data_IF_605016505717
#
_entry.id   IF_605016505717
#
_cell.length_a   1.000
_cell.length_b   1.000
_cell.length_c   1.000
_cell.angle_alpha   90.00
_cell.angle_beta   90.00
_cell.angle_gamma   90.00
#
_symmetry.space_group_name_H-M   'P 1'
#
loop_
_entity.id
_entity.type
_entity.pdbx_description
1 polymer ?
#
# COMPACT_ATOMS: atom_id res chain seq x y z
N UNK A 1 14.60 -11.54 1.49
CA UNK A 1 13.51 -11.11 0.96
C UNK A 1 13.92 -10.17 -0.15
N UNK A 2 13.60 -11.08 -1.71
CA UNK A 2 14.27 -10.69 -2.79
C UNK A 2 13.37 -9.61 -3.64
N UNK A 3 12.33 -9.11 -3.23
CA UNK A 3 11.08 -8.07 -3.38
C UNK A 3 12.06 -6.60 -3.21
N UNK A 4 13.07 -6.18 -2.30
CA UNK A 4 14.06 -5.10 -2.39
C UNK A 4 14.79 -4.90 -3.39
N UNK A 5 15.08 -5.66 -4.07
CA UNK A 5 15.96 -5.87 -5.25
C UNK A 5 15.42 -4.90 -6.78
N UNK A 6 14.20 -5.12 -6.55
CA UNK A 6 13.34 -4.22 -7.95
C UNK A 6 12.73 -3.08 -7.40
N UNK A 7 13.44 -2.04 -7.80
CA UNK A 7 12.79 -0.58 -7.10
C UNK A 7 11.60 0.01 -8.46
N UNK A 8 12.10 -0.42 -9.53
CA UNK A 8 10.76 -1.16 -10.72
C UNK A 8 9.07 -1.16 -10.04
N UNK A 9 9.40 -2.25 -9.48
CA UNK A 9 8.33 -2.70 -8.70
C UNK A 9 7.38 -1.51 -7.46
N UNK A 10 8.00 -1.21 -6.48
CA UNK A 10 8.14 -0.08 -5.87
C UNK A 10 7.38 1.14 -6.55
N UNK A 11 7.86 1.38 -7.18
CA UNK A 11 7.73 2.84 -8.36
C UNK A 11 5.87 2.44 -8.24
N UNK A 12 5.74 1.08 -9.11
CA UNK A 12 4.76 1.08 -9.99
C UNK A 12 3.36 0.51 -8.94
N UNK A 13 3.88 0.47 -7.90
CA UNK A 13 3.12 -0.20 -6.37
C UNK A 13 2.82 0.64 -5.64
N UNK A 14 3.37 2.17 -6.27
CA UNK A 14 2.95 3.56 -4.76
C UNK A 14 1.90 4.14 -5.62
N UNK A 15 1.01 3.90 -6.24
CA UNK A 15 0.28 4.49 -7.18
C UNK A 15 0.63 5.68 -7.57
N UNK A 16 -0.26 5.87 -9.17
CA UNK A 16 -0.04 7.07 -10.17
C UNK A 16 0.12 8.32 -9.47
N UNK A 17 -0.92 8.72 -8.40
CA UNK A 17 -0.82 9.64 -7.70
C UNK A 17 0.75 10.64 -6.90
N UNK A 18 1.65 9.13 -6.93
CA UNK A 18 2.79 9.47 -5.94
C UNK A 18 3.82 10.23 -6.89
N UNK A 19 4.54 11.21 -6.58
CA UNK A 19 5.67 11.96 -7.13
C UNK A 19 6.60 11.67 -6.71
N UNK A 20 6.70 10.36 -7.57
CA UNK A 20 8.29 9.29 -6.71
C UNK A 20 9.78 9.99 -7.30
N UNK A 21 9.64 10.56 -8.65
CA UNK A 21 10.26 11.17 -9.35
C UNK A 21 11.40 12.36 -8.29
N UNK A 22 11.96 12.14 -7.57
CA UNK A 22 13.01 12.80 -6.77
C UNK A 22 12.51 14.03 -5.99
N UNK A 23 11.49 13.20 -4.87
CA UNK A 23 11.23 13.80 -3.73
C UNK A 23 12.79 13.74 -2.59
N UNK A 24 13.24 15.13 -2.39
CA UNK A 24 14.17 15.26 -1.21
C UNK A 24 13.51 14.84 -0.11
N UNK A 25 12.58 14.52 0.24
CA UNK A 25 11.60 14.53 1.52
C UNK A 25 11.79 12.82 1.85
N UNK A 26 12.45 11.79 1.27
CA UNK A 26 12.32 10.85 1.33
C UNK A 26 14.03 10.77 1.70
N UNK A 27 14.24 9.58 3.24
CA UNK A 27 15.46 9.39 3.22
C UNK A 27 16.09 7.85 3.02
N UNK A 28 14.91 7.57 2.29
CA UNK A 28 15.05 6.10 1.53
C UNK A 28 14.32 6.32 0.22
N UNK A 29 14.39 5.50 -1.07
CA UNK A 29 13.97 5.01 -1.77
C UNK A 29 12.51 3.71 -1.98
N UNK A 30 12.80 3.01 -0.27
CA UNK A 30 11.83 2.29 0.08
C UNK A 30 10.86 2.56 0.86
N UNK A 31 10.89 4.31 1.16
CA UNK A 31 10.11 5.32 2.11
C UNK A 31 9.23 5.44 1.39
N UNK A 32 7.92 5.19 2.26
CA UNK A 32 6.09 5.05 1.56
C UNK A 32 5.76 6.45 2.39
N UNK A 33 4.11 6.86 1.48
CA UNK A 33 3.53 7.79 2.32
C UNK A 33 2.67 7.43 3.50
N UNK A 34 2.61 7.44 4.82
CA UNK A 34 1.54 7.32 5.90
C UNK A 34 0.83 8.75 5.78
N UNK A 35 1.18 9.83 5.27
CA UNK A 35 0.08 11.54 5.37
C UNK A 35 0.52 12.26 4.35
N UNK A 36 -0.16 12.44 3.41
CA UNK A 36 -0.02 13.15 1.80
C UNK A 36 -0.66 14.28 2.34
N UNK A 37 -0.06 15.54 2.10
CA UNK A 37 -0.13 16.96 1.77
C UNK A 37 -1.51 17.05 0.71
N UNK A 38 -2.62 17.33 1.04
CA UNK A 38 -3.84 17.52 -0.26
C UNK A 38 -3.25 18.91 -1.18
N UNK A 39 -3.72 18.72 -2.29
CA UNK A 39 -3.22 19.79 -3.47
C UNK A 39 -4.54 20.60 -3.18
N UNK A 40 -4.69 22.20 -3.56
CA UNK A 40 -5.82 22.82 -3.54
C UNK A 40 -7.15 22.95 -4.59
N UNK A 41 -8.54 21.95 -3.94
CA UNK A 41 -9.14 21.97 -4.47
C UNK A 41 -9.15 20.31 -4.57
N UNK A 42 -8.26 19.05 -3.91
CA UNK A 42 -8.51 18.00 -3.40
C UNK A 42 -8.69 17.87 -2.18
N UNK A 43 -10.30 16.80 -2.04
CA UNK A 43 -10.20 16.05 -0.88
C UNK A 43 -9.28 16.07 0.27
N UNK A 44 -9.66 17.01 1.70
CA UNK A 44 -8.54 17.31 2.98
C UNK A 44 -9.36 16.94 4.30
N UNK A 45 -8.53 16.38 5.05
CA UNK A 45 -9.00 16.69 6.40
C UNK A 45 -8.04 16.90 7.50
N UNK A 46 -7.80 17.50 8.77
CA UNK A 46 -7.12 18.64 9.62
C UNK A 46 -6.75 17.19 10.58
N UNK A 47 -5.13 17.51 10.63
CA UNK A 47 -4.20 16.61 11.36
C UNK A 47 -3.02 17.49 11.70
N UNK A 48 -2.02 16.83 12.95
CA UNK A 48 -1.19 17.53 13.54
C UNK A 48 -0.35 17.77 12.23
N UNK A 49 -0.22 17.25 11.37
CA UNK A 49 0.81 17.38 10.53
C UNK A 49 0.27 18.52 9.18
N UNK A 50 -0.85 19.16 8.89
CA UNK A 50 -1.63 19.89 8.23
C UNK A 50 -2.74 18.94 7.83
N UNK A 51 -3.28 20.01 6.18
CA UNK A 51 -4.44 19.48 5.83
C UNK A 51 -3.68 18.53 5.07
N UNK A 52 -4.10 17.37 4.45
CA UNK A 52 -4.01 16.03 4.00
C UNK A 52 -5.17 14.94 4.08
N UNK A 53 -4.42 14.15 2.98
CA UNK A 53 -5.49 12.66 3.30
C UNK A 53 -4.59 11.31 3.20
N UNK A 54 -5.00 10.38 4.05
CA UNK A 54 -4.22 8.91 3.76
C UNK A 54 -3.69 8.92 2.98
N UNK A 55 -2.11 7.89 3.31
CA UNK A 55 -1.35 7.04 2.42
C UNK A 55 -2.49 5.92 1.97
N UNK A 56 -1.66 5.19 0.72
CA UNK A 56 -3.22 3.87 0.40
C UNK A 56 -2.77 2.36 1.24
N UNK A 57 -1.88 2.97 1.88
CA UNK A 57 -1.73 1.75 2.66
C UNK A 57 -2.09 1.71 4.44
N UNK A 58 -1.70 3.04 4.48
CA UNK A 58 -2.27 3.11 6.12
C UNK A 58 -3.87 2.98 6.63
N UNK A 59 -4.73 3.33 5.19
CA UNK A 59 -5.83 3.27 5.68
C UNK A 59 -6.66 1.39 5.87
N UNK A 60 -5.67 0.66 4.86
CA UNK A 60 -6.17 -0.77 5.39
C UNK A 60 -5.72 -1.40 6.90
N UNK A 61 -4.41 -0.87 7.27
CA UNK A 61 -3.44 -0.93 8.42
C UNK A 61 -4.55 -0.86 9.39
N UNK A 62 -5.12 0.80 9.79
CA UNK A 62 -5.84 1.08 10.62
C UNK A 62 -6.96 1.01 10.57
N UNK A 63 -7.37 0.73 9.39
CA UNK A 63 -9.22 -0.04 8.89
C UNK A 63 -9.57 -1.53 10.41
N UNK A 64 -8.16 -2.29 9.68
CA UNK A 64 -8.01 -3.40 10.41
C UNK A 64 -7.81 -3.44 11.72
N UNK A 65 -6.68 -2.66 12.35
CA UNK A 65 -6.46 -2.82 13.60
C UNK A 65 -7.90 -2.05 14.28
N UNK A 66 -8.48 -1.07 13.79
CA UNK A 66 -9.76 -0.61 14.58
C UNK A 66 -10.92 -1.50 14.75
N UNK A 67 -11.10 -2.89 13.72
CA UNK A 67 -12.04 -3.79 13.48
C UNK A 67 -11.63 -4.72 14.25
N UNK A 68 -10.53 -5.64 14.01
CA UNK A 68 -9.70 -6.98 14.62
C UNK A 68 -9.06 -6.40 15.62
N UNK A 69 -8.97 -7.69 16.45
CA UNK A 69 -8.14 -7.76 17.66
C UNK A 69 -6.35 -7.12 17.19
N UNK A 70 -5.41 -7.09 17.57
CA UNK A 70 -3.86 -6.91 17.72
C UNK A 70 -3.59 -7.91 16.71
N UNK A 71 -4.11 -9.19 16.07
CA UNK A 71 -3.94 -10.83 15.68
C UNK A 71 -4.45 -11.24 14.51
N UNK A 72 -4.53 -10.94 13.43
CA UNK A 72 -5.33 -11.63 12.35
C UNK A 72 -5.22 -12.98 12.03
N UNK A 73 -5.75 -13.92 11.54
CA UNK A 73 -5.60 -14.98 11.45
C UNK A 73 -5.34 -15.08 9.57
N UNK A 74 -5.94 -14.40 8.95
CA UNK A 74 -6.09 -14.57 7.30
C UNK A 74 -6.19 -13.39 6.53
N UNK A 75 -5.50 -12.44 6.13
CA UNK A 75 -5.55 -11.14 5.40
C UNK A 75 -5.35 -11.39 3.60
N UNK A 76 -6.19 -10.92 2.92
CA UNK A 76 -6.14 -11.55 1.94
C UNK A 76 -6.49 -10.32 0.45
N UNK A 77 -6.10 -10.89 -0.73
CA UNK A 77 -5.88 -9.41 -1.88
C UNK A 77 -5.64 -10.22 -3.10
N UNK A 78 -5.46 -9.36 -4.06
CA UNK A 78 -5.07 -9.82 -5.20
C UNK A 78 -3.60 -10.08 -5.16
N UNK A 79 -2.91 -10.82 -5.77
CA UNK A 79 -1.16 -10.83 -5.64
C UNK A 79 -0.70 -9.85 -6.61
N UNK A 80 -1.17 -8.61 -7.25
CA UNK A 80 -0.26 -7.32 -7.11
C UNK A 80 -0.63 -6.57 -5.94
N UNK A 81 -1.46 -6.74 -4.97
CA UNK A 81 -1.80 -6.22 -3.71
C UNK A 81 -0.49 -6.77 -2.79
N UNK A 82 0.18 -8.32 -2.87
CA UNK A 82 1.20 -8.63 -2.19
C UNK A 82 2.50 -7.52 -1.82
N UNK A 83 2.94 -7.03 -3.01
CA UNK A 83 3.83 -5.72 -2.76
C UNK A 83 3.30 -4.63 -3.59
N UNK A 84 3.53 -3.34 -3.49
CA UNK A 84 4.00 -2.90 -1.88
C UNK A 84 3.10 -3.53 -0.84
N UNK A 85 1.76 -3.26 -1.76
CA UNK A 85 0.33 -2.72 -0.42
C UNK A 85 0.74 -3.71 0.66
N UNK A 86 1.00 -5.55 1.02
CA UNK A 86 0.53 -5.79 1.99
C UNK A 86 1.73 -5.83 2.82
N UNK A 87 2.96 -5.75 2.20
CA UNK A 87 4.35 -5.38 3.08
C UNK A 87 4.30 -3.89 3.80
N UNK A 88 3.57 -3.26 3.05
CA UNK A 88 3.92 -1.64 3.62
C UNK A 88 2.68 -1.74 5.05
N UNK A 89 1.61 -2.49 4.79
CA UNK A 89 0.52 -2.72 6.09
C UNK A 89 0.88 -3.79 6.96
N UNK A 90 1.60 -4.66 6.69
CA UNK A 90 2.73 -5.50 7.52
C UNK A 90 3.64 -4.62 8.61
N UNK A 91 4.66 -3.76 7.68
CA UNK A 91 5.26 -2.81 8.15
C UNK A 91 5.11 -1.90 9.44
N UNK A 92 3.74 -1.04 8.68
CA UNK A 92 3.11 -0.14 9.70
C UNK A 92 2.63 -0.67 11.05
N UNK A 93 1.54 -1.94 11.01
CA UNK A 93 1.03 -2.89 12.20
C UNK A 93 2.08 -3.40 12.71
N UNK A 94 3.43 -4.13 12.47
CA UNK A 94 4.05 -4.98 13.58
C UNK A 94 4.83 -3.35 13.98
N UNK A 95 5.27 -2.97 13.73
CA UNK A 95 5.65 -1.40 14.22
C UNK A 95 4.67 -0.61 15.49
N UNK A 96 3.42 -0.70 14.99
CA UNK A 96 2.45 -0.07 15.83
C UNK A 96 2.33 -1.44 16.95
N UNK A 97 2.38 -3.04 16.96
CA UNK A 97 1.55 -3.38 18.15
C UNK A 97 3.62 -3.42 18.50
N UNK A 98 4.13 -3.40 18.24
CA UNK A 98 5.50 -3.78 18.79
C UNK A 98 5.17 -5.36 18.35
N UNK A 99 4.87 -6.19 17.70
CA UNK A 99 4.75 -7.62 17.26
C UNK A 99 5.40 -7.82 15.93
N UNK A 100 5.95 -9.08 15.92
CA UNK A 100 6.73 -10.03 14.38
C UNK A 100 5.54 -10.79 13.84
N UNK A 101 4.15 -10.39 14.26
CA UNK A 101 2.97 -11.63 13.84
C UNK A 101 1.69 -10.71 14.30
N UNK A 102 1.71 -9.80 12.96
CA UNK A 102 0.97 -9.09 12.81
C UNK A 102 -0.15 -9.96 12.29
N UNK A 103 -0.30 -10.55 10.90
CA UNK A 103 -0.93 -11.28 10.55
C UNK A 103 -0.60 -12.97 10.39
N UNK A 104 -0.86 -13.91 10.70
CA UNK A 104 -0.58 -15.44 10.04
C UNK A 104 -0.23 -16.22 8.75
N UNK A 105 -1.40 -15.37 8.06
CA UNK A 105 -1.54 -16.15 6.92
C UNK A 105 -1.84 -15.37 5.60
N UNK A 106 -1.82 -15.38 4.72
CA UNK A 106 -1.39 -14.29 3.35
C UNK A 106 -2.16 -15.25 2.43
N UNK A 107 -3.70 -14.86 1.70
CA UNK A 107 -4.26 -15.49 0.66
C UNK A 107 -3.82 -14.66 -0.39
N UNK A 108 -3.45 -14.77 -0.96
CA UNK A 108 -3.22 -14.12 -2.81
C UNK A 108 -3.75 -14.72 -3.79
N UNK A 109 -4.93 -14.19 -4.65
CA UNK A 109 -5.83 -14.62 -5.89
C UNK A 109 -4.47 -14.09 -6.90
N UNK A 110 -4.32 -15.04 -8.05
CA UNK A 110 -3.53 -14.75 -9.29
C UNK A 110 -4.75 -14.06 -9.79
N UNK A 111 -3.83 -13.21 -11.36
CA UNK A 111 -4.52 -11.88 -12.18
C UNK A 111 -5.55 -12.99 -12.88
N UNK A 112 -7.00 -12.40 -13.05
CA UNK A 112 -7.53 -12.55 -14.01
C UNK A 112 -7.27 -12.31 -15.68
N UNK A 113 -7.42 -12.71 -16.42
CA UNK A 113 -6.81 -12.96 -18.35
C UNK A 113 -7.78 -12.81 -19.20
N UNK A 114 -7.47 -11.63 -19.93
CA UNK A 114 -8.32 -12.26 -21.21
C UNK A 114 -7.34 -12.10 -22.69
N UNK A 115 -7.35 -13.22 -23.49
CA UNK A 115 -7.28 -13.41 -24.11
C UNK A 115 -4.91 -13.39 -23.94
N UNK A 116 -5.00 -14.29 -22.75
CA UNK A 116 -3.72 -14.35 -22.19
C UNK A 116 -2.64 -13.30 -21.69
N UNK A 117 -3.59 -12.06 -21.48
CA UNK A 117 -2.89 -10.67 -21.03
C UNK A 117 -3.65 -10.06 -19.73
N UNK A 118 -3.02 -9.91 -18.85
CA UNK A 118 -3.40 -9.76 -17.62
C UNK A 118 -4.74 -8.52 -17.81
N UNK A 119 -5.54 -8.11 -17.03
CA UNK A 119 -6.80 -7.52 -17.14
C UNK A 119 -6.42 -6.10 -16.52
N UNK A 120 -6.16 -5.05 -16.83
CA UNK A 120 -6.24 -3.85 -16.25
C UNK A 120 -6.46 -2.25 -16.84
N UNK A 121 -6.70 -1.62 -16.11
CA UNK A 121 -6.82 -0.06 -16.63
C UNK A 121 -6.19 0.62 -17.99
N UNK A 122 -4.75 -0.26 -17.31
CA UNK A 122 -3.91 0.69 -18.10
C UNK A 122 -3.80 0.08 -19.47
N UNK A 123 -4.11 -1.53 -19.70
CA UNK A 123 -4.38 -2.23 -20.78
C UNK A 123 -5.98 -1.84 -21.78
N UNK A 124 -6.58 -1.45 -21.15
CA UNK A 124 -7.66 -1.06 -21.48
C UNK A 124 -8.81 -2.40 -21.56
N UNK A 125 -7.96 -3.37 -21.32
CA UNK A 125 -8.72 -4.39 -21.56
C UNK A 125 -9.83 -5.19 -20.40
N UNK A 126 -10.70 -4.55 -19.99
CA UNK A 126 -11.32 -4.98 -18.93
C UNK A 126 -12.94 -4.95 -19.75
N UNK A 127 -14.11 -5.52 -19.06
CA UNK A 127 -15.04 -5.67 -18.87
C UNK A 127 -15.68 -4.74 -18.01
#
# INVERSE_FOLDING_TARGET
PSAIENINNLISGEGELTCIKDSKEKKSNCDFVLWKLSKPGEPQWVSPWGKGRPGWHIECSTMCGNILPDLVDIHSGGVDLKFPHHDNEMAQSEAYYNSHEWIKYFLHTGHLTIDGCKMSKSLKNFI
#
